data_IF_689738949574
#
_entry.id   IF_689738949574
#
_cell.length_a   1.000
_cell.length_b   1.000
_cell.length_c   1.000
_cell.angle_alpha   90.00
_cell.angle_beta   90.00
_cell.angle_gamma   90.00
#
_symmetry.space_group_name_H-M   'P 1'
#
loop_
_entity.id
_entity.type
_entity.pdbx_description
1 polymer ?
#
# COMPACT_ATOMS: atom_id res chain seq x y z
N UNK A 1 -0.17 -1.97 -44.08
CA UNK A 1 -1.57 -2.30 -44.08
C UNK A 1 -2.51 -1.02 -43.91
N UNK A 2 -3.20 -0.42 -44.24
CA UNK A 2 -3.44 0.84 -44.21
C UNK A 2 -5.02 0.84 -43.27
N UNK A 3 -5.30 0.43 -42.02
CA UNK A 3 -6.57 0.47 -41.20
C UNK A 3 -6.33 1.65 -40.58
N UNK A 4 -7.30 2.07 -40.12
CA UNK A 4 -7.33 3.40 -39.12
C UNK A 4 -7.59 2.56 -38.01
N UNK A 5 -7.36 3.36 -36.87
CA UNK A 5 -7.47 2.99 -35.31
C UNK A 5 -8.82 2.95 -34.79
N UNK A 6 -9.40 3.76 -35.30
CA UNK A 6 -11.21 3.59 -34.78
C UNK A 6 -11.80 2.00 -35.56
N UNK A 7 -11.34 1.33 -36.93
CA UNK A 7 -11.44 0.23 -37.23
C UNK A 7 -11.33 -0.72 -36.77
N UNK A 8 -9.66 -0.95 -36.31
CA UNK A 8 -9.33 -1.47 -34.96
C UNK A 8 -9.50 -1.63 -33.64
N UNK A 9 -9.97 -0.91 -33.17
CA UNK A 9 -10.40 -0.73 -31.76
C UNK A 9 -12.10 -1.16 -31.84
N UNK A 10 -13.06 -0.86 -33.22
CA UNK A 10 -14.01 -1.65 -33.54
C UNK A 10 -13.84 -2.97 -33.75
N UNK A 11 -13.36 -3.38 -34.72
CA UNK A 11 -12.90 -5.38 -34.65
C UNK A 11 -12.30 -5.81 -32.97
N UNK A 12 -11.45 -5.09 -32.72
CA UNK A 12 -10.81 -5.56 -30.95
C UNK A 12 -12.38 -5.42 -30.43
N UNK A 13 -13.73 -4.56 -30.02
CA UNK A 13 -14.14 -4.43 -29.09
C UNK A 13 -15.28 -5.15 -28.81
N UNK A 14 -15.66 -5.20 -31.17
CA UNK A 14 -17.27 -5.53 -31.21
C UNK A 14 -17.37 -7.02 -31.54
N UNK A 15 -16.07 -7.41 -32.67
CA UNK A 15 -16.08 -8.84 -33.20
C UNK A 15 -15.49 -9.12 -32.38
N UNK A 16 -14.36 -9.16 -31.94
CA UNK A 16 -13.35 -10.05 -31.60
C UNK A 16 -13.57 -9.69 -29.60
N UNK A 17 -14.35 -9.24 -29.16
CA UNK A 17 -15.19 -9.27 -27.64
C UNK A 17 -14.06 -8.85 -26.62
N UNK A 18 -12.78 -8.17 -27.13
CA UNK A 18 -11.61 -7.59 -26.96
C UNK A 18 -11.39 -6.59 -25.68
N UNK A 19 -10.92 -6.34 -24.48
CA UNK A 19 -11.10 -5.60 -24.26
C UNK A 19 -9.61 -4.34 -23.84
N UNK A 20 -9.71 -3.72 -23.61
CA UNK A 20 -8.06 -2.77 -23.02
C UNK A 20 -7.90 -2.97 -21.60
N UNK A 21 -7.63 -3.95 -21.20
CA UNK A 21 -6.97 -3.96 -19.63
C UNK A 21 -5.62 -3.38 -19.57
N UNK A 22 -5.40 -2.51 -18.05
CA UNK A 22 -4.26 -1.89 -17.58
C UNK A 22 -3.46 -3.10 -17.08
N UNK A 23 -2.40 -2.97 -17.15
CA UNK A 23 -1.22 -4.07 -16.72
C UNK A 23 -1.18 -3.56 -15.13
N UNK A 24 -1.42 -4.50 -13.95
CA UNK A 24 -1.51 -4.46 -13.07
C UNK A 24 0.35 -4.65 -12.20
N UNK A 25 0.97 -4.49 -11.62
CA UNK A 25 2.33 -4.78 -11.23
C UNK A 25 2.52 -5.64 -9.83
N UNK A 26 2.54 -6.47 -9.79
CA UNK A 26 2.72 -7.80 -8.74
C UNK A 26 4.27 -7.81 -8.39
N UNK A 27 3.96 -8.52 -6.94
CA UNK A 27 5.38 -9.23 -6.25
C UNK A 27 5.53 -10.29 -7.19
N UNK A 28 6.78 -10.35 -7.85
CA UNK A 28 6.79 -12.15 -8.36
C UNK A 28 6.70 -13.24 -7.24
N UNK A 29 5.92 -13.73 -7.14
CA UNK A 29 6.06 -15.31 -6.00
C UNK A 29 6.72 -16.24 -6.63
N UNK A 30 7.10 -17.30 -5.99
CA UNK A 30 7.61 -18.12 -6.37
C UNK A 30 6.63 -19.65 -6.00
N UNK A 31 6.38 -20.61 -6.53
CA UNK A 31 5.61 -21.77 -6.65
C UNK A 31 5.86 -21.85 -4.62
N UNK A 32 7.33 -22.08 -4.44
CA UNK A 32 7.15 -22.13 -2.66
C UNK A 32 6.27 -21.11 -1.76
N UNK A 33 6.40 -19.93 -2.46
CA UNK A 33 5.88 -18.77 -1.32
C UNK A 33 4.38 -18.99 -1.91
N UNK A 34 3.81 -19.49 -2.61
CA UNK A 34 2.46 -19.46 -3.09
C UNK A 34 1.84 -21.02 -2.10
N UNK A 35 2.55 -22.17 -2.21
CA UNK A 35 2.28 -23.22 -1.79
C UNK A 35 1.98 -22.71 0.27
N UNK A 36 3.36 -22.17 0.78
CA UNK A 36 3.03 -21.42 1.86
C UNK A 36 2.19 -21.14 2.56
N UNK A 37 1.84 -19.87 1.35
CA UNK A 37 0.41 -18.83 1.92
C UNK A 37 -0.41 -19.93 2.00
N UNK A 38 -0.97 -20.51 0.75
CA UNK A 38 -2.04 -21.64 1.13
C UNK A 38 -2.34 -22.51 2.44
N UNK A 39 -0.72 -23.00 2.68
CA UNK A 39 -0.61 -24.08 3.81
C UNK A 39 -1.03 -22.87 4.94
N UNK A 40 -0.61 -21.58 5.29
CA UNK A 40 -1.19 -20.67 6.00
C UNK A 40 -2.67 -20.38 6.34
N UNK A 41 -2.76 -20.06 5.23
CA UNK A 41 -4.01 -19.58 4.95
C UNK A 41 -5.56 -21.14 5.65
N UNK A 42 -4.58 -22.63 5.10
CA UNK A 42 -5.41 -23.14 5.54
C UNK A 42 -5.66 -23.67 7.06
N UNK A 43 -4.16 -23.52 7.46
CA UNK A 43 -4.39 -24.01 8.87
C UNK A 43 -4.83 -22.91 9.81
N UNK A 44 -5.03 -21.38 9.51
CA UNK A 44 -5.54 -20.17 9.90
C UNK A 44 -7.13 -21.00 10.19
N UNK A 45 -7.61 -21.25 9.17
CA UNK A 45 -9.38 -21.53 8.90
C UNK A 45 -9.75 -22.81 9.51
N UNK A 46 -8.58 -23.55 9.82
CA UNK A 46 -9.11 -25.21 10.60
C UNK A 46 -8.71 -25.02 11.80
N UNK A 47 -7.71 -24.07 12.29
CA UNK A 47 -7.45 -24.25 13.61
C UNK A 47 -7.94 -23.11 14.63
N UNK A 48 -8.28 -22.03 14.19
CA UNK A 48 -8.82 -21.06 14.79
C UNK A 48 -10.34 -20.54 14.31
N UNK A 49 -11.26 -20.35 15.78
CA UNK A 49 -12.46 -19.72 15.31
C UNK A 49 -12.32 -18.12 15.43
N UNK A 50 -13.72 -17.42 15.12
CA UNK A 50 -14.00 -16.12 15.18
C UNK A 50 -13.60 -15.82 16.69
N UNK A 51 -13.46 -16.08 17.53
CA UNK A 51 -13.46 -16.11 18.57
C UNK A 51 -11.91 -16.12 19.30
N UNK A 52 -11.56 -16.82 18.26
CA UNK A 52 -9.44 -16.82 19.21
C UNK A 52 -9.27 -15.50 17.93
N UNK A 53 -9.57 -15.59 16.40
CA UNK A 53 -9.11 -14.31 16.04
C UNK A 53 -8.78 -13.10 16.72
N UNK A 54 -10.23 -12.58 17.44
CA UNK A 54 -10.41 -11.41 18.23
C UNK A 54 -9.47 -10.85 19.42
N UNK A 55 -8.61 -12.21 19.68
CA UNK A 55 -7.31 -11.89 20.79
C UNK A 55 -6.19 -11.28 19.85
N UNK A 56 -6.21 -12.11 18.71
CA UNK A 56 -5.32 -11.69 17.31
C UNK A 56 -4.82 -9.96 17.71
N UNK A 57 -3.62 -9.52 17.98
CA UNK A 57 -3.21 -8.12 17.14
C UNK A 57 -2.14 -8.51 16.22
N UNK A 58 -2.89 -7.87 15.07
CA UNK A 58 -1.94 -7.75 14.33
C UNK A 58 -1.42 -5.85 13.96
N UNK A 59 0.00 -6.15 13.76
CA UNK A 59 0.24 -5.01 13.50
C UNK A 59 1.60 -4.66 12.74
N UNK A 60 1.88 -3.40 12.05
CA UNK A 60 2.77 -3.44 10.69
C UNK A 60 3.72 -1.84 10.94
N UNK A 61 4.71 -1.86 10.58
CA UNK A 61 5.50 -0.40 10.40
C UNK A 61 5.17 0.08 9.22
N UNK A 62 4.79 1.86 9.04
CA UNK A 62 5.14 2.44 7.94
C UNK A 62 5.78 3.42 8.08
N UNK A 63 6.12 4.36 7.14
CA UNK A 63 6.52 4.97 7.02
C UNK A 63 5.83 6.51 6.92
N UNK A 64 5.26 7.70 7.55
CA UNK A 64 4.65 8.76 6.68
C UNK A 64 5.58 9.95 6.22
N UNK A 65 5.41 10.61 5.40
CA UNK A 65 6.02 11.60 4.98
C UNK A 65 5.36 13.21 5.68
N UNK A 66 6.23 13.90 5.81
CA UNK A 66 5.98 15.07 6.68
C UNK A 66 5.94 16.18 5.15
N UNK A 67 6.36 16.24 4.43
CA UNK A 67 6.50 17.23 3.27
C UNK A 67 4.93 16.88 2.26
N UNK A 68 3.37 15.95 2.60
CA UNK A 68 2.63 15.73 2.10
C UNK A 68 2.89 14.65 1.07
N UNK A 69 1.81 14.09 0.74
CA UNK A 69 1.89 12.98 -0.59
C UNK A 69 1.10 13.44 -1.81
N UNK A 70 2.13 13.97 -3.35
CA UNK A 70 1.86 14.09 -4.13
C UNK A 70 0.94 12.85 -4.87
N UNK A 71 -0.66 13.06 -5.41
CA UNK A 71 -0.95 11.87 -6.01
C UNK A 71 -1.83 12.41 -7.47
N UNK A 72 -1.00 12.20 -8.73
CA UNK A 72 -1.10 13.03 -9.53
C UNK A 72 -1.95 12.28 -10.41
N UNK A 73 -3.02 11.57 -9.54
CA UNK A 73 -4.19 11.34 -10.71
C UNK A 73 -5.48 12.06 -9.76
N UNK A 74 -5.24 12.62 -8.83
CA UNK A 74 -6.17 13.21 -7.45
C UNK A 74 -6.05 14.61 -7.66
N UNK A 75 -4.75 14.86 -7.59
CA UNK A 75 -3.93 16.57 -8.02
C UNK A 75 -3.90 16.86 -9.40
N UNK A 76 -4.73 17.42 -10.15
CA UNK A 76 -4.78 17.66 -11.80
C UNK A 76 -5.32 19.50 -11.87
N UNK A 77 -4.19 20.19 -12.32
CA UNK A 77 -4.32 21.59 -12.86
C UNK A 77 -5.28 21.59 -14.29
N UNK A 78 -6.28 22.12 -14.52
CA UNK A 78 -6.68 22.24 -15.60
C UNK A 78 -6.26 23.69 -16.56
N UNK A 79 -5.79 23.68 -17.39
CA UNK A 79 -4.94 24.66 -18.16
C UNK A 79 -5.31 24.35 -20.15
N UNK A 80 -4.88 25.25 -20.78
CA UNK A 80 -4.56 25.57 -21.92
C UNK A 80 -3.71 25.15 -22.74
N UNK A 81 -2.74 25.30 -21.79
CA UNK A 81 -1.42 25.46 -22.27
C UNK A 81 -0.48 24.22 -21.72
N UNK A 82 0.50 23.36 -21.72
CA UNK A 82 1.66 22.88 -20.66
C UNK A 82 2.32 24.30 -20.01
N UNK A 83 2.78 25.40 -20.66
CA UNK A 83 3.23 26.71 -19.63
C UNK A 83 2.04 27.37 -19.11
N UNK A 84 1.06 27.55 -18.98
CA UNK A 84 0.07 28.06 -18.19
C UNK A 84 -0.34 27.29 -16.88
N UNK A 85 -0.16 25.62 -17.42
CA UNK A 85 -0.42 24.28 -16.34
C UNK A 85 0.71 24.54 -15.38
N UNK A 86 2.10 24.65 -16.04
CA UNK A 86 3.24 25.10 -15.17
C UNK A 86 3.36 26.12 -14.75
N UNK A 87 2.83 27.05 -14.53
CA UNK A 87 2.75 28.84 -14.24
C UNK A 87 1.73 28.58 -13.08
N UNK A 88 0.76 27.56 -13.03
CA UNK A 88 -0.39 27.37 -12.33
C UNK A 88 -0.06 26.68 -11.22
N UNK A 89 1.27 25.64 -11.43
CA UNK A 89 1.46 25.08 -10.31
C UNK A 89 1.72 23.52 -10.49
N UNK A 90 1.76 22.94 -11.96
CA UNK A 90 1.53 21.67 -12.28
C UNK A 90 2.62 21.06 -12.02
N UNK A 91 3.70 21.36 -11.88
CA UNK A 91 5.28 21.24 -11.26
C UNK A 91 5.39 21.41 -10.08
N UNK A 92 5.25 19.84 -9.55
CA UNK A 92 5.29 19.83 -8.20
C UNK A 92 6.99 19.01 -7.57
N UNK A 93 7.70 19.95 -6.82
CA UNK A 93 9.36 19.63 -6.69
C UNK A 93 9.10 18.83 -5.73
N UNK A 94 10.06 17.86 -5.58
CA UNK A 94 10.04 16.75 -4.45
C UNK A 94 11.62 16.80 -3.57
N UNK A 95 12.04 16.92 -2.46
CA UNK A 95 13.06 16.09 -2.34
C UNK A 95 13.66 14.83 -1.96
N UNK A 96 14.39 14.85 -2.73
CA UNK A 96 15.08 13.35 -2.46
C UNK A 96 15.12 12.56 -0.88
N UNK A 97 15.45 13.03 -0.25
CA UNK A 97 15.71 12.77 1.26
C UNK A 97 14.17 13.45 2.09
N UNK A 98 12.93 13.42 1.73
CA UNK A 98 12.07 13.75 2.81
C UNK A 98 12.55 13.60 4.25
N UNK A 99 11.60 14.35 4.87
CA UNK A 99 11.81 14.26 6.46
C UNK A 99 10.34 13.01 6.65
N UNK A 100 10.69 11.82 7.25
CA UNK A 100 9.62 10.98 7.25
C UNK A 100 9.49 10.25 9.21
N UNK A 101 8.66 10.35 9.26
CA UNK A 101 8.59 9.49 10.52
C UNK A 101 8.23 7.73 10.17
N UNK A 102 8.63 6.97 11.18
CA UNK A 102 8.35 5.72 11.25
C UNK A 102 6.98 5.56 12.34
N UNK A 103 6.05 5.07 11.97
CA UNK A 103 5.96 4.67 13.00
C UNK A 103 4.84 3.04 12.65
N UNK A 104 4.86 2.46 14.41
CA UNK A 104 4.37 1.14 14.67
C UNK A 104 2.34 1.40 15.31
N UNK A 105 2.39 0.31 14.85
CA UNK A 105 0.75 0.35 15.39
C UNK A 105 0.42 -0.98 15.18
N UNK A 106 -0.68 -1.23 16.52
CA UNK A 106 -1.16 -2.67 16.23
C UNK A 106 -2.57 -2.47 16.37
N UNK A 107 -3.55 -3.70 15.98
CA UNK A 107 -4.68 -3.07 15.85
C UNK A 107 -5.54 -4.61 16.12
N UNK A 108 -6.31 -4.59 17.43
CA UNK A 108 -6.82 -6.29 17.25
C UNK A 108 -8.53 -5.52 17.23
N UNK A 109 -9.76 -6.70 18.09
CA UNK A 109 -10.43 -6.25 17.85
C UNK A 109 -11.67 -5.54 18.61
N UNK A 110 -10.31 -4.85 20.01
CA UNK A 110 -10.83 -4.05 20.80
C UNK A 110 -10.72 -2.60 20.87
N UNK A 111 -9.00 -2.33 19.60
CA UNK A 111 -9.18 -1.07 18.15
C UNK A 111 -7.87 -0.96 18.06
N UNK A 112 -7.42 0.12 18.08
CA UNK A 112 -5.79 0.63 18.24
C UNK A 112 -4.71 0.22 18.95
N UNK A 113 -3.62 0.15 19.11
CA UNK A 113 -3.22 0.98 20.09
C UNK A 113 -2.46 1.47 20.31
N UNK A 114 -1.95 2.46 21.02
CA UNK A 114 -0.88 3.46 21.25
C UNK A 114 0.11 3.53 20.09
N UNK A 115 0.08 4.61 18.95
CA UNK A 115 1.45 4.35 17.98
C UNK A 115 2.55 4.67 18.60
N UNK A 116 3.37 4.12 18.26
CA UNK A 116 4.86 3.96 18.39
C UNK A 116 5.68 5.22 17.28
N UNK A 117 6.10 6.29 17.55
CA UNK A 117 6.69 6.84 16.20
C UNK A 117 8.76 6.94 16.84
N UNK A 118 8.68 6.22 15.22
CA UNK A 118 10.63 6.60 15.39
C UNK A 118 11.08 8.42 14.88
N UNK A 119 11.19 9.45 15.12
CA UNK A 119 11.57 10.14 14.46
C UNK A 119 12.85 10.09 13.85
N UNK A 120 13.77 9.68 14.35
CA UNK A 120 15.41 9.45 13.85
C UNK A 120 15.28 8.33 13.24
N UNK A 121 15.01 7.78 12.35
CA UNK A 121 15.24 6.44 11.68
C UNK A 121 14.61 5.37 11.75
N UNK A 122 14.86 4.03 11.67
CA UNK A 122 14.00 2.99 11.47
C UNK A 122 14.31 2.08 12.62
N UNK A 123 13.26 1.14 12.89
CA UNK A 123 13.03 0.55 13.91
C UNK A 123 14.39 -0.75 13.76
N UNK A 124 14.51 -0.91 14.81
CA UNK A 124 15.42 -2.03 15.13
C UNK A 124 15.00 -2.98 16.04
N UNK A 125 15.93 -4.41 16.53
CA UNK A 125 15.34 -4.86 17.20
C UNK A 125 15.46 -4.61 18.49
N UNK A 126 16.35 -3.65 19.11
CA UNK A 126 16.59 -3.33 20.27
C UNK A 126 15.60 -2.80 20.84
N UNK A 127 15.10 -1.37 19.68
CA UNK A 127 13.83 -0.29 19.63
C UNK A 127 12.85 -1.45 19.88
N UNK A 128 12.57 -2.76 19.02
CA UNK A 128 11.25 -3.23 19.07
C UNK A 128 10.93 -3.59 20.15
N UNK A 129 12.19 -4.33 20.47
CA UNK A 129 11.88 -5.35 22.49
C UNK A 129 11.48 -3.97 23.60
N UNK A 130 12.34 -2.44 23.34
CA UNK A 130 11.95 -1.46 24.44
C UNK A 130 10.72 -0.87 24.30
N UNK A 131 10.73 -0.52 23.20
CA UNK A 131 9.92 0.39 22.94
C UNK A 131 8.52 -0.63 22.72
N UNK A 132 8.39 -0.95 21.83
CA UNK A 132 7.43 -1.76 21.22
C UNK A 132 6.78 -2.37 21.68
N UNK A 133 7.16 -3.99 22.58
CA UNK A 133 7.05 -5.15 22.84
C UNK A 133 6.01 -4.62 24.45
N UNK A 134 6.39 -3.77 24.99
CA UNK A 134 5.45 -3.08 26.10
C UNK A 134 4.17 -3.07 25.61
N UNK A 135 4.03 -2.46 24.63
CA UNK A 135 2.73 -1.89 24.33
C UNK A 135 2.51 -3.12 23.67
N UNK A 136 3.05 -4.11 22.67
CA UNK A 136 2.12 -4.85 21.86
C UNK A 136 1.62 -5.88 23.04
N UNK A 137 2.57 -6.29 24.27
CA UNK A 137 2.16 -7.16 25.22
C UNK A 137 0.37 -6.72 26.34
N UNK A 138 0.52 -5.61 26.32
CA UNK A 138 -0.64 -4.86 26.92
C UNK A 138 -1.99 -4.80 26.28
N UNK A 139 -2.03 -4.98 24.74
CA UNK A 139 -3.10 -4.66 23.46
C UNK A 139 -3.17 -6.64 23.07
N UNK A 140 -2.18 -7.62 23.27
CA UNK A 140 -2.38 -8.63 22.69
C UNK A 140 -2.43 -9.57 24.01
N UNK A 141 -3.56 -10.06 23.99
CA UNK A 141 -3.94 -11.67 24.97
C UNK A 141 -3.47 -12.71 24.47
#
# INVERSE_FOLDING_TARGET
MNISKSSIHRILRKDLGCFPYKKIKQPKLTDVQKKKRVKFANWVLNSYTKGDITRWLFSDEKYFDLNGTYHNQNDRIWAISREEADKRGAIYETTKFSVKVMVWLGVCSEGLSVPVTFEDGSMDAQRYIDEVLPIALECGN
#
